data_IF_737573456741
#
_entry.id   IF_737573456741
#
_cell.length_a   1.000
_cell.length_b   1.000
_cell.length_c   1.000
_cell.angle_alpha   90.00
_cell.angle_beta   90.00
_cell.angle_gamma   90.00
#
_symmetry.space_group_name_H-M   'P 1'
#
loop_
_entity.id
_entity.type
_entity.pdbx_description
1 polymer ?
#
# COMPACT_ATOMS: atom_id res chain seq x y z
N UNK A 1 20.59 -17.85 11.46
CA UNK A 1 22.05 -16.77 11.54
C UNK A 1 21.33 -15.77 11.96
N UNK A 2 21.71 -14.97 13.24
CA UNK A 2 21.01 -13.73 13.60
C UNK A 2 21.91 -12.50 12.58
N UNK A 3 20.55 -11.70 12.49
CA UNK A 3 21.20 -10.60 11.26
C UNK A 3 22.24 -9.83 12.59
N UNK A 4 23.05 -9.36 11.72
CA UNK A 4 24.03 -8.36 12.64
C UNK A 4 23.93 -6.85 12.22
N UNK A 5 23.79 -6.23 13.62
CA UNK A 5 23.65 -4.84 13.26
C UNK A 5 24.19 -4.20 14.00
N UNK A 6 24.41 -3.08 13.48
CA UNK A 6 25.48 -1.80 13.66
C UNK A 6 25.43 -0.60 13.20
N UNK A 7 25.45 0.15 13.77
CA UNK A 7 25.04 2.23 13.69
C UNK A 7 25.97 2.67 12.74
N UNK A 8 25.94 3.69 11.89
CA UNK A 8 26.68 4.70 11.27
C UNK A 8 26.45 5.48 11.39
N UNK A 9 27.18 6.74 11.24
CA UNK A 9 27.09 8.30 11.07
C UNK A 9 26.68 8.20 9.49
N UNK A 10 27.56 7.58 8.66
CA UNK A 10 27.38 8.17 7.60
C UNK A 10 27.28 6.96 6.16
N UNK A 11 26.16 6.27 5.78
CA UNK A 11 25.96 4.65 5.35
C UNK A 11 27.14 4.93 3.62
N UNK A 12 27.40 5.69 3.64
CA UNK A 12 28.01 5.84 2.25
C UNK A 12 29.60 5.36 2.29
N UNK A 13 30.19 5.93 3.74
CA UNK A 13 31.94 5.50 3.94
C UNK A 13 31.46 3.84 4.47
N UNK A 14 30.79 3.43 4.51
CA UNK A 14 30.68 1.74 4.94
C UNK A 14 31.50 1.42 4.18
N UNK A 15 32.27 0.02 5.04
CA UNK A 15 32.63 -1.01 4.09
C UNK A 15 32.43 -2.28 4.61
N UNK A 16 32.07 -3.26 4.12
CA UNK A 16 32.13 -4.56 4.73
C UNK A 16 33.80 -5.37 4.05
N UNK A 17 34.36 -6.13 5.06
CA UNK A 17 35.32 -6.92 4.76
C UNK A 17 34.79 -8.54 5.39
N UNK A 18 35.35 -9.19 4.69
CA UNK A 18 35.08 -10.69 5.14
C UNK A 18 36.28 -11.32 4.44
N UNK A 19 37.15 -11.60 6.01
CA UNK A 19 38.12 -12.22 5.84
C UNK A 19 38.53 -13.92 6.25
N UNK A 20 38.97 -14.69 5.44
CA UNK A 20 38.83 -16.16 5.44
C UNK A 20 40.28 -15.74 6.60
N UNK A 21 40.27 -17.01 7.76
CA UNK A 21 41.09 -16.69 8.31
C UNK A 21 41.71 -18.48 9.05
N UNK A 22 42.58 -19.10 8.79
CA UNK A 22 42.69 -20.35 9.42
C UNK A 22 42.23 -20.52 10.84
N UNK A 23 41.20 -21.54 11.19
CA UNK A 23 41.04 -21.80 12.65
C UNK A 23 41.98 -22.00 13.90
N UNK A 24 43.44 -22.75 13.03
CA UNK A 24 44.05 -23.08 14.06
C UNK A 24 45.42 -22.17 14.56
N UNK A 25 45.30 -20.86 13.43
CA UNK A 25 46.27 -19.46 13.65
C UNK A 25 45.57 -18.37 13.92
N UNK A 26 45.10 -18.49 15.50
CA UNK A 26 44.92 -17.27 16.14
C UNK A 26 45.35 -16.01 15.49
N UNK A 27 45.94 -15.60 14.72
CA UNK A 27 46.47 -13.92 14.59
C UNK A 27 45.88 -13.41 13.43
N UNK A 28 45.49 -12.47 13.03
CA UNK A 28 45.07 -11.86 11.80
C UNK A 28 45.99 -11.40 10.91
N UNK A 29 47.12 -11.93 11.02
CA UNK A 29 48.77 -11.76 10.30
C UNK A 29 48.10 -12.88 8.85
N UNK A 30 47.62 -14.03 9.27
CA UNK A 30 47.84 -14.79 8.21
C UNK A 30 46.50 -14.89 7.39
N UNK A 31 46.21 -14.05 6.61
CA UNK A 31 44.16 -14.00 5.83
C UNK A 31 44.74 -14.67 4.39
N UNK A 32 43.73 -15.77 4.20
CA UNK A 32 43.88 -16.79 3.25
C UNK A 32 43.16 -16.05 2.12
N UNK A 33 42.72 -14.97 2.20
CA UNK A 33 41.72 -14.11 0.97
C UNK A 33 40.42 -12.95 1.80
N UNK A 34 40.27 -11.99 1.10
CA UNK A 34 39.21 -10.98 1.55
C UNK A 34 38.19 -9.89 0.35
N UNK A 35 37.54 -10.40 0.78
CA UNK A 35 36.19 -9.77 -0.04
C UNK A 35 36.39 -8.44 0.37
N UNK A 36 35.63 -7.28 0.01
CA UNK A 36 35.40 -5.87 -0.17
C UNK A 36 34.27 -5.75 -0.67
N UNK A 37 33.13 -4.87 0.31
CA UNK A 37 32.02 -4.70 -0.31
C UNK A 37 32.02 -3.64 -0.17
N UNK A 38 31.52 -2.16 -1.02
CA UNK A 38 31.65 -0.85 -0.53
C UNK A 38 29.56 -0.69 -0.58
N UNK A 39 29.53 -0.51 0.09
CA UNK A 39 27.70 -0.20 0.86
C UNK A 39 27.23 0.29 -0.44
N UNK A 40 27.67 1.65 -0.98
CA UNK A 40 27.11 2.52 -2.07
C UNK A 40 27.32 1.94 -3.56
N UNK A 41 28.47 1.17 -3.73
CA UNK A 41 28.87 0.66 -5.21
C UNK A 41 28.15 -0.88 -5.45
N UNK A 42 27.58 -1.35 -4.38
CA UNK A 42 27.29 -2.27 -4.07
C UNK A 42 25.40 -2.93 -4.13
N UNK A 43 24.83 -1.66 -3.44
CA UNK A 43 23.28 -1.63 -4.30
C UNK A 43 22.82 -0.47 -4.54
N UNK A 44 23.25 -0.50 -6.21
CA UNK A 44 22.63 0.79 -6.70
C UNK A 44 21.32 1.15 -6.32
N UNK A 45 20.86 2.23 -6.34
CA UNK A 45 19.35 2.63 -6.72
C UNK A 45 19.12 2.73 -7.76
N UNK A 46 17.69 2.19 -8.34
CA UNK A 46 17.10 2.79 -9.68
C UNK A 46 16.22 3.69 -9.74
N UNK A 47 17.35 5.21 -10.32
CA UNK A 47 16.47 6.48 -10.32
C UNK A 47 17.01 7.42 -8.65
N UNK A 48 16.06 7.82 -8.70
CA UNK A 48 16.05 8.50 -7.27
C UNK A 48 15.27 8.40 -6.36
N UNK A 49 14.57 7.49 -6.68
CA UNK A 49 13.67 6.48 -5.70
C UNK A 49 12.89 5.42 -5.82
N UNK A 50 13.74 4.71 -6.41
CA UNK A 50 12.94 3.10 -6.24
C UNK A 50 14.74 2.23 -6.15
N UNK A 51 14.20 0.75 -5.42
CA UNK A 51 15.20 0.09 -5.90
C UNK A 51 14.79 -1.49 -6.06
N UNK A 52 15.97 -2.34 -6.31
CA UNK A 52 15.84 -3.47 -7.29
C UNK A 52 15.46 -4.17 -5.70
N UNK A 53 14.67 -5.34 -5.63
CA UNK A 53 13.82 -5.97 -5.34
C UNK A 53 14.96 -7.22 -4.72
N UNK A 54 15.69 -7.32 -5.48
CA UNK A 54 16.97 -8.26 -5.44
C UNK A 54 18.06 -7.71 -4.81
N UNK A 55 17.75 -8.12 -3.76
CA UNK A 55 18.64 -7.76 -2.58
C UNK A 55 19.88 -8.18 -2.37
N UNK A 56 20.20 -9.85 -2.96
CA UNK A 56 21.42 -10.30 -3.02
C UNK A 56 22.64 -9.61 -3.37
N UNK A 57 23.86 -9.77 -2.14
CA UNK A 57 24.68 -9.35 -3.30
C UNK A 57 26.17 -10.63 -3.33
N UNK A 58 26.63 -10.82 -4.47
CA UNK A 58 27.66 -11.22 -4.11
C UNK A 58 28.74 -10.78 -4.51
N UNK A 59 29.93 -11.11 -3.60
CA UNK A 59 31.44 -10.30 -3.34
C UNK A 59 32.50 -11.36 -4.04
N UNK A 60 33.31 -11.22 -4.74
CA UNK A 60 34.38 -12.14 -4.85
C UNK A 60 35.30 -11.92 -3.61
N UNK A 61 36.05 -13.25 -3.08
CA UNK A 61 37.13 -13.47 -2.52
C UNK A 61 38.34 -13.39 -2.73
N UNK A 62 39.36 -12.40 -2.78
CA UNK A 62 40.43 -12.17 -3.25
C UNK A 62 41.62 -12.61 -2.84
N UNK A 63 42.26 -13.89 -3.49
CA UNK A 63 43.61 -14.55 -2.57
C UNK A 63 45.08 -13.44 -2.55
N UNK A 64 45.92 -13.14 -1.69
CA UNK A 64 46.59 -12.11 -2.13
C UNK A 64 47.60 -12.22 -3.17
N UNK A 65 47.53 -13.45 -4.12
CA UNK A 65 47.55 -12.90 -5.69
C UNK A 65 46.89 -12.66 -6.47
N UNK A 66 45.27 -12.25 -5.84
CA UNK A 66 44.42 -11.25 -6.59
C UNK A 66 43.63 -12.46 -7.09
N UNK A 67 44.31 -13.77 -7.09
CA UNK A 67 42.92 -14.80 -7.85
C UNK A 67 42.24 -14.75 -6.81
N UNK A 68 40.67 -15.25 -7.87
CA UNK A 68 38.90 -15.15 -6.92
C UNK A 68 39.35 -16.50 -6.61
N UNK A 69 39.43 -17.12 -4.87
CA UNK A 69 39.46 -18.29 -4.40
C UNK A 69 37.99 -18.68 -3.54
N UNK A 70 37.04 -17.68 -3.91
CA UNK A 70 35.46 -17.89 -3.44
C UNK A 70 34.69 -16.61 -4.04
N UNK A 71 33.54 -16.71 -3.25
CA UNK A 71 32.48 -16.27 -3.17
C UNK A 71 31.58 -15.58 -1.81
N UNK A 72 31.72 -14.41 -1.64
CA UNK A 72 30.37 -14.41 -0.18
C UNK A 72 28.96 -14.10 -0.77
N UNK A 73 28.25 -14.24 -0.38
CA UNK A 73 26.21 -13.82 -0.44
C UNK A 73 26.54 -13.75 0.32
N UNK A 74 25.32 -11.96 0.57
CA UNK A 74 24.68 -11.63 1.71
C UNK A 74 24.05 -10.50 1.00
N UNK A 75 22.93 -10.59 1.83
CA UNK A 75 22.11 -9.41 1.81
C UNK A 75 22.29 -8.22 3.15
N UNK A 76 21.99 -7.28 2.62
CA UNK A 76 21.79 -5.78 4.19
C UNK A 76 21.02 -4.78 3.49
N UNK A 77 20.29 -4.51 4.78
CA UNK A 77 18.87 -3.43 4.74
C UNK A 77 19.99 -1.99 5.52
N UNK A 78 19.72 -0.76 4.73
CA UNK A 78 20.15 0.22 5.36
C UNK A 78 18.72 0.96 6.00
N UNK A 79 18.38 1.32 7.22
CA UNK A 79 18.04 1.67 7.62
C UNK A 79 17.61 3.50 8.17
N UNK A 80 17.47 4.65 7.33
CA UNK A 80 17.67 5.86 7.99
C UNK A 80 16.88 6.41 8.99
N UNK A 81 17.27 7.47 9.25
CA UNK A 81 16.67 8.19 11.18
C UNK A 81 15.29 8.95 10.43
N UNK A 82 13.99 8.60 10.73
CA UNK A 82 12.88 9.33 10.41
C UNK A 82 12.88 10.62 11.70
N UNK A 83 12.41 11.83 11.16
CA UNK A 83 12.44 12.85 11.52
C UNK A 83 10.75 13.52 11.68
N UNK A 84 10.06 13.60 12.75
CA UNK A 84 9.32 14.41 12.51
C UNK A 84 8.69 15.10 14.30
N UNK A 85 8.11 16.64 13.74
CA UNK A 85 7.52 16.92 15.42
C UNK A 85 6.91 16.63 16.02
N UNK A 86 5.50 16.29 15.05
CA UNK A 86 4.60 14.88 16.13
C UNK A 86 5.54 13.92 16.83
N UNK A 87 6.46 13.61 16.95
CA UNK A 87 7.01 12.11 17.26
C UNK A 87 7.07 12.35 18.94
N UNK A 88 6.86 12.13 19.76
CA UNK A 88 6.60 11.82 21.23
C UNK A 88 7.11 10.57 21.66
N UNK A 89 8.11 10.37 22.34
CA UNK A 89 8.00 9.28 23.06
C UNK A 89 7.54 8.92 24.27
N UNK A 90 6.04 8.81 24.21
CA UNK A 90 5.10 9.17 25.37
C UNK A 90 4.78 7.43 26.10
N UNK A 91 4.63 7.80 27.28
CA UNK A 91 4.29 6.47 27.94
C UNK A 91 3.26 5.76 27.74
N UNK A 92 2.00 6.71 27.49
CA UNK A 92 0.85 6.76 26.94
C UNK A 92 0.20 6.09 25.86
N UNK A 93 1.33 5.85 25.20
CA UNK A 93 1.11 5.15 23.47
C UNK A 93 0.90 3.84 23.73
N UNK A 94 1.41 3.02 24.79
CA UNK A 94 1.58 1.48 24.70
C UNK A 94 0.00 1.52 25.46
N UNK A 95 -1.10 1.77 24.40
CA UNK A 95 -2.27 1.62 24.83
C UNK A 95 -2.64 -0.44 24.88
N UNK A 96 -1.55 -0.88 24.11
CA UNK A 96 -2.06 -2.40 24.03
C UNK A 96 -1.55 -2.69 25.45
N UNK A 97 -0.83 -2.30 26.11
CA UNK A 97 -0.40 -2.46 27.74
C UNK A 97 -2.32 -2.76 28.58
N UNK A 98 -3.13 -1.69 28.13
CA UNK A 98 -4.75 -1.53 28.32
C UNK A 98 -5.88 -2.37 27.63
N UNK A 99 -5.13 -3.13 26.82
CA UNK A 99 -6.39 -3.87 25.99
C UNK A 99 -6.36 -5.23 26.48
N UNK A 100 -7.38 -5.08 27.71
CA UNK A 100 -7.88 -6.21 28.65
C UNK A 100 -9.02 -7.14 27.70
N UNK A 101 -9.48 -6.94 26.61
CA UNK A 101 -10.70 -7.39 26.03
C UNK A 101 -9.93 -7.87 24.63
N UNK A 102 -10.53 -8.99 24.20
CA UNK A 102 -10.59 -8.81 22.38
C UNK A 102 -11.22 -7.92 21.99
N UNK A 103 -10.43 -7.50 20.82
CA UNK A 103 -10.75 -5.97 19.56
C UNK A 103 -11.78 -6.80 18.51
N UNK A 104 -12.05 -6.16 17.97
CA UNK A 104 -12.84 -6.77 16.29
C UNK A 104 -12.54 -5.76 15.48
N UNK A 105 -11.88 -6.30 14.20
CA UNK A 105 -11.16 -5.50 13.32
C UNK A 105 -11.82 -5.83 12.13
N UNK A 106 -12.36 -5.34 11.29
CA UNK A 106 -13.16 -5.00 10.14
C UNK A 106 -11.77 -5.28 8.85
N UNK A 107 -11.85 -6.46 8.66
CA UNK A 107 -11.09 -6.94 7.50
C UNK A 107 -11.43 -5.91 6.03
N UNK A 108 -10.38 -4.81 5.06
CA UNK A 108 -11.30 -4.38 4.21
C UNK A 108 -12.72 -3.48 4.22
N UNK A 109 -12.89 -3.46 5.77
CA UNK A 109 -14.48 -3.15 5.97
C UNK A 109 -14.87 -4.12 6.02
N UNK A 110 -16.33 -4.62 5.36
CA UNK A 110 -16.85 -5.50 5.95
C UNK A 110 -16.44 -7.03 5.49
N UNK A 111 -15.20 -7.48 5.18
CA UNK A 111 -14.77 -8.28 4.56
C UNK A 111 -14.20 -8.62 2.98
N UNK A 112 -13.72 -9.65 2.56
CA UNK A 112 -13.00 -9.77 0.81
C UNK A 112 -14.77 -10.07 0.69
N UNK A 113 -14.62 -9.42 -0.70
CA UNK A 113 -15.66 -9.31 -1.54
C UNK A 113 -15.55 -10.99 -2.50
N UNK A 114 -17.27 -11.85 -2.35
CA UNK A 114 -17.31 -13.17 -2.99
C UNK A 114 -18.25 -12.86 -3.69
N UNK A 115 -17.90 -13.88 -5.10
CA UNK A 115 -19.16 -13.90 -6.18
C UNK A 115 -20.22 -14.78 -5.43
N UNK A 116 -20.28 -15.83 -4.47
CA UNK A 116 -21.21 -16.61 -4.53
C UNK A 116 -22.09 -16.12 -3.70
N UNK A 117 -22.18 -15.08 -3.01
CA UNK A 117 -23.11 -14.54 -2.31
C UNK A 117 -24.43 -13.88 -3.01
N UNK A 118 -25.42 -14.11 -2.51
CA UNK A 118 -27.01 -13.98 -3.29
C UNK A 118 -27.35 -12.37 -3.16
N UNK A 119 -26.42 -11.96 -2.20
CA UNK A 119 -26.64 -10.42 -1.74
C UNK A 119 -25.52 -9.51 -1.98
N UNK A 120 -25.70 -7.89 -2.38
CA UNK A 120 -25.28 -7.17 -3.09
C UNK A 120 -24.49 -6.42 -1.67
N UNK A 121 -23.11 -6.59 -2.50
CA UNK A 121 -21.79 -6.62 -1.10
C UNK A 121 -21.33 -5.19 -1.22
N UNK A 122 -21.01 -4.13 -0.50
CA UNK A 122 -20.13 -3.10 -0.94
C UNK A 122 -18.80 -3.60 -1.12
N UNK A 123 -17.86 -2.74 -1.62
CA UNK A 123 -16.84 -3.15 -2.24
C UNK A 123 -16.06 -2.84 -1.26
N UNK A 124 -14.65 -3.67 -1.04
CA UNK A 124 -13.65 -3.94 -0.32
C UNK A 124 -13.00 -2.90 -0.43
N UNK A 125 -12.40 -2.07 0.60
CA UNK A 125 -11.03 -1.47 0.72
C UNK A 125 -12.02 0.26 0.39
N UNK A 126 -13.20 0.23 0.67
CA UNK A 126 -14.25 1.51 0.25
C UNK A 126 -14.48 2.12 1.78
N UNK A 127 -14.75 3.57 1.50
CA UNK A 127 -15.28 4.48 2.52
C UNK A 127 -16.47 3.48 2.72
N UNK A 128 -17.75 3.32 2.28
CA UNK A 128 -18.92 2.85 2.57
C UNK A 128 -18.49 1.44 3.23
N UNK A 129 -17.71 0.77 3.37
CA UNK A 129 -16.95 -0.68 3.62
C UNK A 129 -16.76 -0.16 5.18
N UNK A 130 -16.14 0.39 5.20
CA UNK A 130 -15.18 1.07 6.35
C UNK A 130 -16.49 1.39 7.53
N UNK A 131 -17.53 2.20 6.97
CA UNK A 131 -18.21 3.20 8.08
C UNK A 131 -19.56 1.97 8.35
N UNK A 132 -20.11 1.04 7.27
CA UNK A 132 -20.45 0.15 7.80
C UNK A 132 -20.16 -1.25 8.80
N UNK A 133 -18.87 -1.66 8.93
CA UNK A 133 -18.10 -1.89 9.74
C UNK A 133 -18.07 -1.49 11.01
N UNK A 134 -17.88 -0.23 11.46
CA UNK A 134 -18.26 0.78 12.60
C UNK A 134 -19.14 0.58 13.00
N UNK A 135 -20.17 0.94 11.79
CA UNK A 135 -21.62 0.67 12.44
C UNK A 135 -22.04 -0.23 13.11
N UNK A 136 -21.31 -1.82 12.56
CA UNK A 136 -21.50 -3.32 13.03
C UNK A 136 -21.00 -3.44 14.49
N UNK A 137 -19.87 -2.24 14.96
CA UNK A 137 -19.37 -2.65 15.77
C UNK A 137 -17.92 -2.63 15.90
N UNK A 138 -17.34 -2.88 14.87
CA UNK A 138 -15.99 -2.65 14.45
C UNK A 138 -15.01 -1.68 15.21
N UNK A 139 -14.02 -2.12 15.98
CA UNK A 139 -13.40 -1.16 16.73
C UNK A 139 -11.83 -0.26 15.92
N UNK A 140 -11.79 -1.59 15.05
CA UNK A 140 -11.02 -0.96 14.11
C UNK A 140 -11.57 -1.65 12.63
N UNK A 141 -10.70 -0.85 11.75
CA UNK A 141 -11.16 -1.01 10.30
C UNK A 141 -9.53 -1.35 9.88
N UNK A 142 -8.99 -2.66 8.97
CA UNK A 142 -8.01 -2.91 8.50
C UNK A 142 -8.09 -2.53 6.90
N UNK A 143 -6.79 -2.06 6.41
CA UNK A 143 -6.74 -1.61 4.82
C UNK A 143 -5.98 -1.63 4.28
N UNK A 144 -5.11 -1.82 3.19
CA UNK A 144 -3.96 -2.02 2.84
C UNK A 144 -3.40 -0.72 2.08
N UNK A 145 -2.47 -0.45 2.59
CA UNK A 145 -2.08 0.71 1.96
C UNK A 145 -0.77 0.55 1.16
N UNK A 146 -0.67 1.29 -0.17
CA UNK A 146 0.19 1.41 -1.46
C UNK A 146 0.58 2.68 -1.66
N UNK A 147 1.55 2.90 -2.29
CA UNK A 147 1.98 4.41 -3.09
C UNK A 147 2.38 4.46 -4.60
N UNK A 148 1.25 5.21 -5.09
CA UNK A 148 1.50 5.72 -6.00
C UNK A 148 3.32 6.18 -6.41
N UNK A 149 2.87 6.22 -8.49
CA UNK A 149 4.01 6.95 -8.42
C UNK A 149 4.49 8.50 -8.31
N UNK A 150 4.00 9.18 -7.58
CA UNK A 150 3.79 10.21 -7.06
C UNK A 150 3.83 10.58 -5.52
N UNK A 151 4.52 9.21 -4.84
CA UNK A 151 4.27 9.14 -3.63
C UNK A 151 3.19 8.98 -2.76
N UNK A 152 2.14 9.22 -3.56
CA UNK A 152 0.66 9.16 -2.40
C UNK A 152 0.31 8.08 -1.96
N UNK A 153 -0.09 7.99 -0.55
CA UNK A 153 -0.72 6.82 -0.23
C UNK A 153 -1.59 6.44 0.15
N UNK A 154 -1.92 5.69 -0.80
CA UNK A 154 -3.87 5.60 -1.51
C UNK A 154 -4.09 3.73 -0.88
N UNK A 155 -5.48 3.61 -0.61
CA UNK A 155 -5.82 2.47 0.08
C UNK A 155 -6.05 1.48 -1.78
N UNK A 156 -5.66 0.34 -1.61
CA UNK A 156 -6.09 -0.35 -2.65
C UNK A 156 -4.74 -2.23 -1.95
N UNK A 157 -5.68 -3.16 -2.70
CA UNK A 157 -5.38 -4.67 -2.08
C UNK A 157 -4.30 -5.02 -2.94
N UNK A 158 -5.07 -5.09 -4.24
CA UNK A 158 -3.79 -5.58 -5.14
C UNK A 158 -2.59 -4.90 -5.86
N UNK A 159 -1.35 -5.59 -6.37
CA UNK A 159 -0.30 -5.00 -6.47
C UNK A 159 -1.08 -4.22 -8.04
N UNK A 160 -1.54 -5.32 -8.56
CA UNK A 160 -1.76 -4.47 -10.15
C UNK A 160 -3.35 -3.80 -9.90
N UNK A 161 -3.40 -3.11 -10.97
CA UNK A 161 -4.97 -2.28 -11.03
C UNK A 161 -5.38 -2.87 -12.20
N UNK A 162 -6.41 -3.58 -12.35
CA UNK A 162 -6.98 -4.25 -13.38
C UNK A 162 -8.40 -3.48 -14.27
N UNK A 163 -8.70 -2.91 -13.20
CA UNK A 163 -10.25 -2.11 -13.75
C UNK A 163 -10.37 -1.02 -14.78
N UNK A 164 -8.94 -0.83 -15.61
CA UNK A 164 -9.18 -0.50 -16.82
C UNK A 164 -8.75 -1.57 -18.04
N UNK A 165 -9.16 -2.59 -17.75
CA UNK A 165 -8.78 -4.01 -18.91
C UNK A 165 -7.18 -4.32 -18.96
N UNK A 166 -6.10 -3.21 -18.32
CA UNK A 166 -4.61 -3.10 -18.60
C UNK A 166 -4.15 -3.22 -16.65
N UNK A 167 -3.37 -4.75 -17.00
CA UNK A 167 -2.51 -4.53 -15.84
C UNK A 167 -1.87 -3.58 -15.56
N UNK A 168 -1.66 -3.12 -14.65
CA UNK A 168 -0.70 -1.61 -14.07
C UNK A 168 -0.22 -1.52 -12.73
N UNK A 169 0.86 -1.79 -12.38
CA UNK A 169 1.43 -1.73 -11.28
C UNK A 169 0.94 -0.18 -10.30
N UNK A 170 0.28 -0.09 -9.30
CA UNK A 170 0.35 1.20 -8.48
C UNK A 170 0.87 1.76 -8.42
N UNK A 171 2.59 1.61 -7.66
CA UNK A 171 3.50 2.54 -8.25
C UNK A 171 4.47 2.99 -9.54
N UNK A 172 2.94 2.94 -10.38
CA UNK A 172 3.68 3.27 -12.08
C UNK A 172 2.84 4.31 -12.42
N UNK A 173 1.67 4.43 -11.59
CA UNK A 173 0.23 5.30 -11.61
C UNK A 173 0.49 6.37 -10.75
N UNK A 174 0.19 7.53 -11.92
CA UNK A 174 0.41 8.82 -10.73
C UNK A 174 -1.39 8.75 -9.90
N UNK A 175 -1.29 9.73 -8.86
CA UNK A 175 -2.44 9.77 -7.79
C UNK A 175 -3.73 10.07 -9.04
N UNK A 176 -3.38 11.10 -9.78
CA UNK A 176 -4.90 11.11 -10.65
C UNK A 176 -5.36 9.97 -11.70
N UNK A 177 -4.51 9.53 -12.12
CA UNK A 177 -4.51 8.31 -13.08
C UNK A 177 -5.39 7.69 -12.20
N UNK A 178 -4.84 7.45 -10.69
CA UNK A 178 -5.29 6.22 -9.88
C UNK A 178 -6.81 6.39 -9.90
N UNK A 179 -6.92 7.50 -9.46
CA UNK A 179 -8.15 8.44 -9.37
C UNK A 179 -9.42 8.58 -10.32
N UNK A 180 -8.73 8.70 -11.27
CA UNK A 180 -9.78 8.39 -12.79
C UNK A 180 -10.57 7.00 -13.49
N UNK A 181 -9.58 5.84 -12.71
CA UNK A 181 -9.67 4.30 -12.76
C UNK A 181 -11.22 4.45 -12.70
N UNK A 182 -11.83 4.71 -11.11
CA UNK A 182 -13.22 4.61 -10.94
C UNK A 182 -13.67 5.77 -9.99
N UNK A 183 -14.05 6.74 -11.78
CA UNK A 183 -14.58 8.14 -11.14
C UNK A 183 -15.34 8.40 -10.00
N UNK A 184 -15.24 9.47 -8.84
CA UNK A 184 -16.91 9.60 -8.34
C UNK A 184 -17.88 10.06 -9.39
N UNK A 185 -18.69 9.93 -9.32
CA UNK A 185 -19.94 11.18 -10.07
C UNK A 185 -20.49 12.28 -9.41
N UNK A 186 -19.76 12.14 -7.72
CA UNK A 186 -19.75 13.44 -7.02
C UNK A 186 -18.71 14.63 -7.62
N UNK A 187 -17.13 14.10 -7.27
CA UNK A 187 -16.06 14.66 -7.58
C UNK A 187 -16.12 15.25 -8.97
N UNK A 188 -17.29 15.34 -9.84
CA UNK A 188 -17.18 15.71 -11.56
C UNK A 188 -18.29 17.07 -11.46
N UNK A 189 -18.88 17.06 -10.83
CA UNK A 189 -19.82 18.06 -9.82
C UNK A 189 -19.50 19.22 -9.66
N UNK A 190 -18.02 19.11 -8.89
CA UNK A 190 -17.21 20.09 -8.18
C UNK A 190 -16.46 20.91 -9.04
N UNK A 191 -16.30 20.34 -9.88
CA UNK A 191 -15.48 21.03 -11.18
C UNK A 191 -16.28 21.91 -12.28
N UNK A 192 -17.44 21.59 -12.56
CA UNK A 192 -18.06 22.12 -13.67
C UNK A 192 -18.95 23.29 -13.00
N UNK A 193 -19.27 23.85 -11.69
CA UNK A 193 -20.06 24.38 -10.90
C UNK A 193 -19.38 25.81 -10.31
N UNK A 194 -17.64 25.33 -10.66
CA UNK A 194 -17.15 26.77 -10.84
C UNK A 194 -16.91 27.64 -11.70
N UNK A 195 -17.57 27.33 -13.26
CA UNK A 195 -17.96 28.05 -14.38
C UNK A 195 -18.78 28.56 -15.08
N UNK A 196 -19.98 28.19 -14.38
CA UNK A 196 -21.32 29.00 -14.99
C UNK A 196 -22.04 29.71 -13.82
N UNK A 197 -21.77 30.71 -13.09
CA UNK A 197 -22.63 32.18 -12.72
C UNK A 197 -23.03 32.82 -13.58
N UNK A 198 -23.88 32.83 -14.92
CA UNK A 198 -24.92 34.17 -14.98
C UNK A 198 -25.62 33.60 -16.00
N UNK A 199 -26.72 33.73 -16.00
CA UNK A 199 -28.11 33.81 -17.06
C UNK A 199 -29.05 33.30 -15.95
N UNK A 200 -30.05 34.20 -15.16
CA UNK A 200 -31.40 34.22 -14.98
C UNK A 200 -31.79 34.47 -16.26
N UNK A 201 -32.78 33.11 -16.43
CA UNK A 201 -34.07 33.40 -17.21
C UNK A 201 -34.45 32.00 -17.73
N UNK A 202 -35.35 31.16 -17.27
CA UNK A 202 -37.09 31.48 -17.82
C UNK A 202 -38.25 30.33 -17.01
N UNK A 203 -38.68 31.07 -17.36
CA UNK A 203 -39.89 30.96 -16.31
C UNK A 203 -41.40 30.34 -17.52
N UNK A 204 -41.38 29.55 -17.23
CA UNK A 204 -42.39 28.63 -18.15
C UNK A 204 -43.24 27.63 -16.76
N UNK A 205 -44.46 28.43 -16.45
CA UNK A 205 -45.79 28.16 -16.02
C UNK A 205 -46.25 26.51 -15.95
N UNK A 206 -46.35 25.73 -14.88
CA UNK A 206 -46.95 24.24 -14.85
C UNK A 206 -48.21 24.55 -14.63
N UNK A 207 -48.80 23.45 -14.95
CA UNK A 207 -50.62 22.97 -14.81
C UNK A 207 -50.92 22.17 -13.84
N UNK A 208 -51.48 22.05 -12.93
CA UNK A 208 -51.69 21.21 -11.61
C UNK A 208 -52.94 20.31 -12.94
N UNK A 209 -52.52 19.29 -12.47
CA UNK A 209 -53.90 18.31 -12.85
C UNK A 209 -53.38 16.95 -11.51
N UNK A 210 -54.05 16.84 -10.76
CA UNK A 210 -54.56 15.24 -10.29
C UNK A 210 -54.94 14.29 -11.09
N UNK A 211 -54.23 12.96 -11.00
CA UNK A 211 -54.73 11.96 -11.65
C UNK A 211 -54.40 10.66 -10.62
N UNK A 212 -54.65 9.80 -10.29
CA UNK A 212 -53.85 8.31 -9.46
C UNK A 212 -53.43 7.86 -10.82
N UNK A 213 -52.29 7.88 -10.69
CA UNK A 213 -51.25 6.97 -11.19
C UNK A 213 -51.06 5.33 -10.42
N UNK A 214 -51.01 4.30 -11.19
CA UNK A 214 -50.75 2.89 -10.29
C UNK A 214 -49.20 3.13 -9.64
N UNK A 215 -48.92 2.71 -9.19
CA UNK A 215 -47.04 2.54 -8.43
C UNK A 215 -46.36 2.09 -9.54
N UNK A 216 -46.11 2.81 -10.15
CA UNK A 216 -44.93 2.18 -11.27
C UNK A 216 -43.87 1.42 -10.14
N UNK A 217 -43.87 -0.27 -10.36
CA UNK A 217 -42.77 -0.98 -9.72
C UNK A 217 -41.80 -0.65 -10.70
N UNK A 218 -40.65 -0.45 -9.91
CA UNK A 218 -39.53 -0.11 -10.92
C UNK A 218 -38.84 -1.26 -11.44
N UNK A 219 -39.03 -1.75 -12.75
CA UNK A 219 -38.62 -2.44 -13.23
C UNK A 219 -36.91 -1.99 -13.92
N UNK A 220 -36.30 -2.52 -13.54
CA UNK A 220 -34.76 -2.12 -13.78
C UNK A 220 -34.64 -3.19 -15.04
N UNK A 221 -35.27 -3.27 -16.27
CA UNK A 221 -34.92 -3.86 -17.39
C UNK A 221 -34.47 -2.60 -18.06
N UNK A 222 -33.49 -1.84 -17.68
CA UNK A 222 -32.59 -0.54 -19.10
C UNK A 222 -31.15 -0.70 -18.68
N UNK A 223 -30.97 -1.91 -19.62
CA UNK A 223 -29.81 -1.74 -20.06
C UNK A 223 -29.68 -0.26 -20.95
N UNK A 224 -28.39 0.87 -20.33
CA UNK A 224 -28.15 2.21 -20.90
C UNK A 224 -26.14 1.95 -20.91
N UNK A 225 -25.75 1.78 -21.98
CA UNK A 225 -24.49 2.17 -22.61
C UNK A 225 -23.72 1.12 -23.56
N UNK A 226 -23.88 0.86 -24.73
CA UNK A 226 -22.96 0.10 -25.09
C UNK A 226 -21.01 0.01 -24.94
N UNK A 227 -21.03 0.03 -23.89
CA UNK A 227 -19.28 0.56 -23.13
C UNK A 227 -18.82 -0.79 -21.93
N UNK A 228 -20.19 -0.75 -21.42
CA UNK A 228 -20.00 -2.67 -20.42
C UNK A 228 -19.62 -3.65 -21.21
N UNK A 229 -19.94 -3.89 -22.40
CA UNK A 229 -19.63 -4.99 -22.87
C UNK A 229 -18.41 -5.08 -23.58
N UNK A 230 -17.75 -3.94 -24.09
CA UNK A 230 -16.80 -3.33 -24.45
C UNK A 230 -15.59 -3.79 -22.95
N UNK A 231 -16.10 -2.80 -21.74
CA UNK A 231 -15.26 -3.71 -20.58
C UNK A 231 -14.65 -4.73 -20.12
N UNK A 232 -15.76 -5.35 -20.08
CA UNK A 232 -15.99 -7.06 -19.44
C UNK A 232 -15.26 -7.39 -20.68
N UNK A 233 -15.24 -7.32 -22.11
CA UNK A 233 -14.57 -7.54 -22.87
C UNK A 233 -12.60 -7.78 -22.45
N UNK A 234 -12.81 -6.78 -22.12
CA UNK A 234 -10.96 -6.36 -22.00
C UNK A 234 -10.44 -6.88 -20.46
N UNK A 235 -11.61 -6.80 -19.56
CA UNK A 235 -11.47 -7.88 -18.23
C UNK A 235 -10.90 -9.51 -18.40
N UNK A 236 -11.64 -9.82 -19.41
CA UNK A 236 -11.13 -11.47 -19.74
C UNK A 236 -9.65 -11.24 -19.96
N UNK A 237 -8.92 -10.16 -20.52
CA UNK A 237 -7.82 -10.26 -20.77
C UNK A 237 -6.48 -10.10 -19.89
N UNK A 238 -6.94 -9.32 -18.86
CA UNK A 238 -6.23 -9.28 -17.47
C UNK A 238 -6.20 -10.39 -16.67
N UNK A 239 -4.92 -10.27 -16.15
CA UNK A 239 -4.46 -12.12 -15.22
C UNK A 239 -5.90 -12.35 -14.39
N UNK A 240 -6.05 -11.06 -13.20
CA UNK A 240 -7.26 -11.86 -12.19
C UNK A 240 -7.93 -12.37 -12.99
N UNK A 241 -8.55 -11.98 -13.76
CA UNK A 241 -9.86 -12.55 -14.85
C UNK A 241 -9.21 -13.80 -15.14
N UNK A 242 -8.49 -14.05 -15.98
CA UNK A 242 -7.84 -15.25 -16.65
C UNK A 242 -7.19 -16.54 -15.53
N UNK A 243 -6.95 -15.85 -14.06
CA UNK A 243 -6.28 -16.88 -12.82
C UNK A 243 -7.77 -16.81 -12.20
N UNK A 244 -8.47 -16.02 -11.41
CA UNK A 244 -9.44 -16.31 -10.58
C UNK A 244 -10.80 -16.34 -11.77
N UNK A 245 -10.74 -16.23 -13.00
CA UNK A 245 -12.76 -16.20 -13.20
C UNK A 245 -13.35 -14.89 -12.73
N UNK A 246 -13.26 -13.91 -11.91
CA UNK A 246 -13.33 -12.81 -11.67
C UNK A 246 -12.47 -11.53 -11.08
N UNK A 247 -12.61 -10.74 -10.70
CA UNK A 247 -12.27 -9.22 -10.24
C UNK A 247 -12.69 -9.04 -9.22
N UNK A 248 -12.37 -8.71 -7.61
CA UNK A 248 -13.30 -7.85 -7.21
C UNK A 248 -13.28 -6.80 -6.95
N UNK A 249 -14.50 -5.95 -6.97
CA UNK A 249 -15.20 -5.20 -7.01
C UNK A 249 -15.16 -4.65 -8.62
N UNK A 250 -15.68 -5.47 -9.42
CA UNK A 250 -16.18 -5.42 -10.63
C UNK A 250 -17.49 -5.06 -10.79
N UNK A 251 -17.73 -4.14 -11.52
CA UNK A 251 -18.80 -3.24 -12.47
C UNK A 251 -20.23 -4.42 -11.99
N UNK A 252 -21.55 -3.79 -11.53
CA UNK A 252 -22.64 -4.55 -11.68
C UNK A 252 -22.67 -5.37 -10.45
N UNK A 253 -21.60 -6.22 -9.99
CA UNK A 253 -21.81 -7.45 -8.76
C UNK A 253 -21.55 -6.46 -7.30
N UNK A 254 -21.24 -5.39 -7.60
CA UNK A 254 -21.06 -4.65 -6.23
C UNK A 254 -21.04 -3.48 -5.61
N UNK A 255 -21.97 -2.22 -4.90
CA UNK A 255 -21.45 -0.93 -4.51
C UNK A 255 -20.07 -0.43 -4.60
N UNK A 256 -19.99 -0.02 -6.03
CA UNK A 256 -18.62 0.78 -6.30
C UNK A 256 -18.37 2.42 -5.32
N UNK A 257 -17.72 2.29 -4.81
CA UNK A 257 -16.48 3.83 -4.42
C UNK A 257 -15.91 3.90 -5.22
N UNK A 258 -15.14 5.32 -5.17
CA UNK A 258 -14.16 5.74 -5.84
C UNK A 258 -13.15 5.36 -4.91
N UNK A 259 -11.69 4.82 -5.42
CA UNK A 259 -10.68 4.84 -4.97
C UNK A 259 -10.74 6.13 -3.82
N UNK A 260 -9.52 5.55 -2.33
CA UNK A 260 -9.27 6.86 -1.83
C UNK A 260 -8.09 7.20 -1.38
N UNK A 261 -7.33 7.96 -0.77
CA UNK A 261 -6.27 7.99 -0.46
C UNK A 261 -6.37 7.51 1.18
N UNK A 262 -5.06 7.65 1.54
CA UNK A 262 -4.55 7.30 3.28
C UNK A 262 -5.16 8.62 3.94
N UNK A 263 -5.46 10.16 3.56
CA UNK A 263 -5.95 11.33 3.97
C UNK A 263 -7.04 11.46 3.37
N UNK A 264 -7.96 11.09 2.60
CA UNK A 264 -9.52 10.70 2.89
C UNK A 264 -10.35 9.88 3.42
N UNK A 265 -9.49 8.89 4.50
CA UNK A 265 -9.43 8.00 5.29
C UNK A 265 -9.55 8.55 6.39
N UNK A 266 -8.65 9.45 7.12
CA UNK A 266 -8.38 9.94 8.30
C UNK A 266 -9.40 11.28 8.46
N UNK A 267 -10.00 11.96 7.18
CA UNK A 267 -10.39 13.03 7.12
C UNK A 267 -12.13 12.88 7.13
N UNK A 268 -12.22 11.26 6.69
CA UNK A 268 -13.99 11.28 6.56
C UNK A 268 -13.96 10.12 7.56
N UNK A 269 -13.58 9.05 7.71
CA UNK A 269 -13.88 8.40 9.39
C UNK A 269 -13.74 8.77 10.58
N UNK A 270 -14.72 8.45 11.35
CA UNK A 270 -15.04 9.15 12.88
C UNK A 270 -13.55 9.03 13.63
N UNK A 271 -12.75 9.79 14.19
CA UNK A 271 -11.33 9.33 15.39
C UNK A 271 -12.10 8.41 16.12
N UNK A 272 -13.12 8.27 16.83
CA UNK A 272 -12.66 7.17 17.55
C UNK A 272 -12.68 5.78 17.17
N UNK A 273 -12.79 5.18 15.63
CA UNK A 273 -12.18 4.09 14.89
C UNK A 273 -10.95 3.67 15.03
N UNK A 274 -10.18 3.20 15.34
CA UNK A 274 -8.71 2.65 15.40
C UNK A 274 -8.78 2.19 13.55
N UNK A 275 -7.63 2.51 13.34
CA UNK A 275 -6.84 1.98 11.94
C UNK A 275 -5.95 0.40 12.02
N UNK A 276 -5.94 -0.42 11.45
CA UNK A 276 -4.66 -1.17 11.23
C UNK A 276 -4.32 -1.33 9.78
N UNK A 277 -3.61 -0.54 9.66
CA UNK A 277 -2.82 -0.37 7.92
C UNK A 277 -1.48 -1.24 7.79
N UNK A 278 -2.20 -1.86 6.92
CA UNK A 278 -1.36 -3.19 6.28
C UNK A 278 -0.61 -2.35 5.21
N UNK A 279 0.77 -2.17 5.41
CA UNK A 279 1.66 -1.66 4.60
C UNK A 279 1.83 -2.32 3.91
N UNK A 280 1.63 -2.53 2.09
CA UNK A 280 1.26 -3.54 1.29
C UNK A 280 2.81 -3.37 0.28
N UNK A 281 3.60 -4.00 0.61
CA UNK A 281 4.87 -3.70 -0.16
C UNK A 281 5.47 -5.44 -0.85
N UNK A 282 5.83 -5.32 -2.18
CA UNK A 282 5.62 -6.04 -3.07
C UNK A 282 7.33 -7.19 -2.72
N UNK A 283 7.20 -8.19 -2.35
CA UNK A 283 8.36 -9.11 -2.60
C UNK A 283 8.68 -9.69 -3.77
N UNK A 284 10.09 -9.83 -3.74
CA UNK A 284 10.58 -10.34 -5.31
C UNK A 284 9.57 -11.50 -5.76
N UNK A 285 9.58 -12.84 -5.22
CA UNK A 285 8.79 -13.92 -5.62
C UNK A 285 7.23 -13.34 -6.23
N UNK A 286 6.92 -12.42 -5.58
CA UNK A 286 5.51 -11.88 -5.56
C UNK A 286 5.30 -11.23 -7.29
N UNK A 287 6.03 -10.35 -7.30
CA UNK A 287 6.58 -9.23 -8.59
C UNK A 287 6.44 -10.13 -9.51
N UNK A 288 7.77 -11.83 -9.13
CA UNK A 288 7.86 -12.46 -10.32
C UNK A 288 6.65 -13.79 -10.81
N UNK A 289 6.05 -13.67 -9.63
CA UNK A 289 4.35 -14.58 -10.08
C UNK A 289 3.60 -13.19 -10.27
N UNK A 290 3.40 -12.11 -10.14
CA UNK A 290 2.55 -11.17 -10.81
C UNK A 290 2.67 -10.22 -11.99
N UNK A 291 4.41 -11.36 -12.41
CA UNK A 291 5.14 -10.91 -13.94
C UNK A 291 5.13 -9.40 -13.83
N UNK A 292 5.26 -8.16 -12.68
CA UNK A 292 5.63 -7.39 -12.28
C UNK A 292 7.26 -6.82 -12.39
N UNK A 293 7.71 -5.65 -13.18
CA UNK A 293 9.11 -5.28 -12.94
C UNK A 293 9.75 -5.49 -11.14
N UNK A 294 10.60 -5.78 -11.37
CA UNK A 294 11.46 -6.26 -10.03
C UNK A 294 12.38 -4.98 -9.33
N UNK A 295 11.71 -3.90 -9.30
CA UNK A 295 11.81 -3.07 -8.65
C UNK A 295 10.31 -2.16 -7.72
N UNK A 296 10.84 -1.50 -6.82
CA UNK A 296 9.93 -1.02 -6.03
C UNK A 296 10.58 0.32 -5.60
N UNK A 297 9.61 1.08 -5.12
CA UNK A 297 9.71 2.34 -4.44
C UNK A 297 10.48 2.33 -3.23
N UNK A 298 11.94 2.90 -3.23
CA UNK A 298 13.16 2.70 -1.94
C UNK A 298 12.11 2.55 -0.63
N UNK A 299 12.44 1.91 -0.04
CA UNK A 299 12.08 0.92 1.54
C UNK A 299 11.87 2.54 2.48
N UNK A 300 13.03 2.81 2.58
CA UNK A 300 12.66 3.86 3.49
C UNK A 300 12.11 5.73 3.00
N UNK A 301 11.89 5.72 1.88
CA UNK A 301 11.19 6.76 0.75
C UNK A 301 9.54 6.20 1.18
N UNK A 302 9.21 4.84 1.20
CA UNK A 302 8.32 4.33 1.44
C UNK A 302 7.74 4.79 3.01
N UNK A 303 8.21 4.31 3.65
CA UNK A 303 8.08 4.36 5.23
C UNK A 303 7.85 5.70 5.80
N UNK A 304 8.87 6.35 5.16
CA UNK A 304 9.09 7.73 5.39
C UNK A 304 7.64 8.22 5.09
N UNK A 305 7.20 8.03 3.95
CA UNK A 305 6.10 8.98 3.02
C UNK A 305 4.89 8.43 3.77
N UNK A 306 4.27 7.30 4.23
CA UNK A 306 3.32 6.70 5.39
C UNK A 306 3.50 7.32 6.69
N UNK A 307 4.46 7.24 7.08
CA UNK A 307 4.57 7.72 8.53
C UNK A 307 4.37 9.00 8.87
N UNK A 308 4.67 10.04 7.79
CA UNK A 308 5.01 11.57 7.93
C UNK A 308 3.07 11.59 7.45
N UNK A 309 2.19 10.79 6.95
CA UNK A 309 0.95 11.10 6.61
C UNK A 309 0.26 10.72 7.68
N UNK A 310 0.76 9.64 8.70
CA UNK A 310 0.35 9.19 9.70
C UNK A 310 0.30 10.04 10.74
N UNK A 311 1.37 10.91 11.12
CA UNK A 311 1.83 12.06 12.40
C UNK A 311 1.15 12.93 11.99
N UNK A 312 0.61 13.72 10.73
CA UNK A 312 0.22 14.42 10.35
C UNK A 312 -1.10 14.68 10.87
N UNK A 313 -1.64 13.11 9.98
CA UNK A 313 -3.32 13.62 10.78
C UNK A 313 -3.89 12.16 11.73
N UNK A 314 -2.61 11.64 12.27
CA UNK A 314 -3.65 10.71 12.82
C UNK A 314 -4.36 11.31 14.34
N UNK A 315 -3.75 12.65 15.00
CA UNK A 315 -4.21 13.19 15.90
C UNK A 315 -4.19 12.40 17.31
N UNK A 316 -5.44 11.76 17.92
CA UNK A 316 -5.40 10.52 19.07
C UNK A 316 -5.76 9.74 18.36
N UNK A 317 -6.07 8.94 17.53
CA UNK A 317 -6.71 8.19 16.76
C UNK A 317 -5.49 6.58 16.92
N UNK A 318 -6.40 5.50 17.06
CA UNK A 318 -5.34 4.67 17.45
C UNK A 318 -4.70 3.48 16.26
N UNK A 319 -3.54 3.38 15.81
CA UNK A 319 -3.02 3.04 14.87
C UNK A 319 -2.32 1.67 15.38
N UNK A 320 -2.81 1.16 14.20
CA UNK A 320 -1.61 -0.59 14.08
C UNK A 320 -0.62 -0.28 12.81
N UNK A 321 0.34 -0.70 12.00
CA UNK A 321 1.11 -1.34 11.07
C UNK A 321 1.13 -2.30 11.06
N UNK A 322 0.70 -3.11 10.33
CA UNK A 322 1.06 -4.52 9.56
C UNK A 322 1.58 -4.60 8.51
N UNK A 323 2.29 -5.55 8.56
CA UNK A 323 2.94 -6.18 6.86
C UNK A 323 3.18 -7.59 7.29
N UNK A 324 3.18 -8.02 5.95
CA UNK A 324 4.07 -9.28 5.73
C UNK A 324 5.30 -8.98 5.35
N UNK A 325 5.87 -8.18 4.89
CA UNK A 325 7.23 -8.03 4.31
C UNK A 325 7.80 -7.55 5.66
N UNK A 326 9.06 -8.12 5.97
CA UNK A 326 9.64 -8.59 7.26
C UNK A 326 10.52 -7.12 7.50
N UNK A 327 11.48 -6.56 5.98
CA UNK A 327 11.99 -5.10 6.23
C UNK A 327 11.12 -4.08 6.09
N UNK A 328 9.71 -4.27 5.78
CA UNK A 328 9.01 -2.92 6.20
C UNK A 328 8.86 -2.72 8.04
N UNK A 329 8.55 -4.05 8.30
CA UNK A 329 8.59 -4.44 9.93
C UNK A 329 9.60 -4.28 10.84
N UNK A 330 10.89 -3.98 10.03
CA UNK A 330 11.88 -4.01 10.98
C UNK A 330 12.14 -1.85 10.65
N UNK A 331 11.88 -1.99 9.34
CA UNK A 331 11.65 -0.28 9.42
C UNK A 331 10.80 0.92 10.17
N UNK A 332 9.79 0.11 10.19
CA UNK A 332 8.96 0.94 10.79
C UNK A 332 9.57 0.76 12.66
N UNK A 333 10.00 -0.46 13.13
CA UNK A 333 10.55 -0.31 14.17
C UNK A 333 11.67 0.08 14.82
N UNK A 334 12.34 0.80 13.66
CA UNK A 334 13.86 1.82 13.76
C UNK A 334 13.44 3.30 14.10
N UNK A 335 12.48 3.25 12.96
CA UNK A 335 12.35 4.82 12.87
C UNK A 335 10.93 5.41 13.62
N UNK A 336 9.95 4.30 14.54
CA UNK A 336 9.10 5.13 15.13
C UNK A 336 8.89 4.23 16.46
N UNK A 337 9.39 4.70 17.68
CA UNK A 337 9.13 4.18 18.84
C UNK A 337 7.49 3.69 19.37
N UNK A 338 6.64 3.90 19.08
CA UNK A 338 5.19 4.13 19.29
C UNK A 338 3.95 3.58 19.27
N UNK A 339 4.11 3.31 17.78
CA UNK A 339 3.09 2.56 17.05
C UNK A 339 3.39 1.11 16.89
N UNK A 340 2.45 0.38 17.24
CA UNK A 340 2.60 -1.26 16.87
C UNK A 340 3.32 -1.77 16.12
N UNK A 341 3.85 -2.64 15.50
CA UNK A 341 3.79 -3.05 14.27
C UNK A 341 3.39 -5.06 14.58
N UNK A 342 2.69 -5.32 13.80
CA UNK A 342 2.20 -6.90 13.43
C UNK A 342 3.14 -7.51 12.14
N UNK A 343 3.73 -8.15 12.82
CA UNK A 343 4.07 -9.18 11.53
C UNK A 343 3.31 -10.44 10.98
N UNK A 344 2.45 -10.04 10.04
CA UNK A 344 1.54 -11.24 9.43
C UNK A 344 2.32 -12.36 9.05
#
# INVERSE_FOLDING_TARGET
TEPIVFKTKDATKVKLLFDIIPTYSGSEKNKIGRAVALLPSVKKTIGSRRMNLQGDVCVPIMSSNLEVIGTVNFNFLVITPFHHPNIEITSRQTYWRKVSSTMLIGHRGLGKNLTSNKSLQLGENTLPSFIAAANLGAQYVEFDVQLTKDHVPVIYHDFLVSETGIDAPVHTLTLEQFLHINPDKARDRGYKNGANRDSLDDLTIRPRSNSFAPPKRSLSTGYAGTGNEEMEERMKHTRDFKAKGYKANSRGNFIQAPFATLEDLFRQLPEEIGFNMELKYPMLHESEEHEMDTYAVELNSFCDTVLSKVYDLAENRHIIFSSFNPDICLCLSFKQPSIPILFL
#
